data_IF_189357959639
#
_entry.id   IF_189357959639
#
_cell.length_a   1.000
_cell.length_b   1.000
_cell.length_c   1.000
_cell.angle_alpha   90.00
_cell.angle_beta   90.00
_cell.angle_gamma   90.00
#
_symmetry.space_group_name_H-M   'P 1'
#
loop_
_entity.id
_entity.type
_entity.pdbx_description
1 polymer ?
#
# COMPACT_ATOMS: atom_id res chain seq x y z
N UNK A 1 -27.69 -5.27 9.10
CA UNK A 1 -27.53 -5.09 8.18
C UNK A 1 -26.68 -4.65 7.51
N UNK A 2 -25.43 -3.73 8.10
CA UNK A 2 -24.40 -2.96 6.84
C UNK A 2 -23.37 -3.60 6.14
N UNK A 3 -23.34 -4.85 6.26
CA UNK A 3 -22.02 -5.88 6.00
C UNK A 3 -22.68 -6.25 4.61
N UNK A 4 -23.83 -6.49 4.06
CA UNK A 4 -23.99 -7.23 2.99
C UNK A 4 -23.76 -6.01 1.55
N UNK A 5 -24.54 -4.68 2.22
CA UNK A 5 -23.84 -3.70 1.11
C UNK A 5 -22.64 -3.20 0.85
N UNK A 6 -21.69 -3.41 1.54
CA UNK A 6 -20.50 -3.02 1.44
C UNK A 6 -19.67 -4.01 0.79
N UNK A 7 -19.58 -5.19 1.06
CA UNK A 7 -19.64 -6.39 0.39
C UNK A 7 -20.09 -6.25 -1.54
N UNK A 8 -21.72 -6.04 -1.85
CA UNK A 8 -21.71 -5.44 -3.01
C UNK A 8 -20.99 -4.17 -3.48
N UNK A 9 -20.72 -3.49 -2.80
CA UNK A 9 -20.29 -2.29 -3.38
C UNK A 9 -18.59 -2.24 -3.18
N UNK A 10 -17.49 -3.44 -2.64
CA UNK A 10 -16.53 -3.70 -2.34
C UNK A 10 -15.95 -4.38 -3.88
N UNK A 11 -17.58 -5.73 -3.92
CA UNK A 11 -17.10 -6.51 -5.39
C UNK A 11 -17.56 -5.71 -6.69
N UNK A 12 -18.21 -4.90 -7.14
CA UNK A 12 -18.44 -3.93 -7.90
C UNK A 12 -17.24 -2.98 -8.34
N UNK A 13 -16.68 -2.32 -6.93
CA UNK A 13 -15.91 -1.68 -7.23
C UNK A 13 -14.23 -2.70 -7.70
N UNK A 14 -14.21 -3.47 -7.05
CA UNK A 14 -13.06 -4.57 -7.41
C UNK A 14 -13.16 -4.74 -9.09
N UNK A 15 -14.67 -5.66 -9.59
CA UNK A 15 -14.38 -5.75 -10.81
C UNK A 15 -14.80 -4.93 -11.42
N UNK A 16 -15.32 -3.55 -11.87
CA UNK A 16 -14.95 -2.18 -12.32
C UNK A 16 -13.23 -1.95 -12.45
N UNK A 17 -12.65 -1.65 -11.38
CA UNK A 17 -11.11 -1.70 -11.43
C UNK A 17 -10.51 -2.86 -12.13
N UNK A 18 -11.11 -4.04 -12.07
CA UNK A 18 -10.36 -5.40 -13.23
C UNK A 18 -10.92 -5.07 -14.38
N UNK A 19 -12.02 -4.72 -15.01
CA UNK A 19 -11.99 -4.68 -16.48
C UNK A 19 -11.65 -3.11 -16.38
N UNK A 20 -11.37 -2.33 -15.76
CA UNK A 20 -10.36 -1.22 -16.31
C UNK A 20 -9.10 -1.55 -16.62
N UNK A 21 -8.34 -2.37 -15.64
CA UNK A 21 -7.03 -2.82 -15.82
C UNK A 21 -6.62 -3.45 -16.95
N UNK A 22 -7.32 -4.46 -17.02
CA UNK A 22 -8.05 -5.42 -18.57
C UNK A 22 -8.10 -4.53 -19.57
N UNK A 23 -8.94 -3.34 -19.76
CA UNK A 23 -8.70 -2.26 -20.69
C UNK A 23 -7.39 -1.78 -21.05
N UNK A 24 -7.63 -0.86 -20.14
CA UNK A 24 -5.47 -0.64 -20.16
C UNK A 24 -4.60 -1.17 -20.61
N UNK A 25 -4.75 -2.47 -19.55
CA UNK A 25 -3.30 -3.30 -20.15
C UNK A 25 -3.55 -3.70 -21.90
N UNK A 26 -5.04 -4.36 -22.41
CA UNK A 26 -5.31 -4.92 -24.14
C UNK A 26 -4.88 -3.83 -24.64
N UNK A 27 -5.29 -2.50 -24.35
CA UNK A 27 -5.10 -1.14 -25.03
C UNK A 27 -3.29 -0.64 -25.18
N UNK A 28 -2.78 -0.71 -24.07
CA UNK A 28 -1.30 -0.53 -23.65
C UNK A 28 -0.33 -1.26 -24.62
N UNK A 29 -0.62 -2.71 -24.46
CA UNK A 29 0.23 -3.97 -24.55
C UNK A 29 -0.27 -4.50 -26.00
N UNK A 30 -1.22 -4.30 -26.20
CA UNK A 30 -1.85 -5.51 -27.20
C UNK A 30 -2.26 -6.86 -26.92
N UNK A 31 -1.74 -7.31 -25.51
CA UNK A 31 -2.21 -8.78 -24.68
C UNK A 31 -3.74 -8.87 -24.62
N UNK A 32 -3.81 -10.37 -24.99
CA UNK A 32 -5.35 -10.95 -24.70
C UNK A 32 -4.86 -11.77 -23.57
N UNK A 33 -5.91 -11.47 -22.34
CA UNK A 33 -5.57 -12.54 -21.31
C UNK A 33 -7.13 -12.94 -21.31
N UNK A 34 -7.78 -14.10 -20.84
CA UNK A 34 -9.13 -14.24 -20.48
C UNK A 34 -9.79 -14.13 -19.37
N UNK A 35 -11.15 -13.12 -19.53
CA UNK A 35 -11.96 -12.48 -18.70
C UNK A 35 -11.95 -12.93 -17.23
N UNK A 36 -11.41 -13.88 -16.99
CA UNK A 36 -11.64 -14.69 -15.83
C UNK A 36 -10.33 -14.98 -15.27
N UNK A 37 -9.76 -13.61 -14.10
CA UNK A 37 -8.29 -14.62 -13.26
C UNK A 37 -9.21 -15.20 -12.05
N UNK A 38 -9.34 -16.36 -11.76
CA UNK A 38 -10.05 -17.29 -11.23
C UNK A 38 -9.34 -17.52 -10.12
N UNK A 39 -8.33 -17.55 -9.35
CA UNK A 39 -7.34 -17.80 -8.56
C UNK A 39 -6.14 -16.90 -8.50
N UNK A 40 -6.07 -16.61 -7.06
CA UNK A 40 -5.18 -15.94 -6.75
C UNK A 40 -3.38 -16.50 -6.34
N UNK A 41 -3.18 -17.41 -6.98
CA UNK A 41 -2.36 -18.28 -6.23
C UNK A 41 -0.97 -18.58 -7.48
N UNK A 42 -1.48 -18.59 -8.56
CA UNK A 42 -0.78 -19.30 -10.27
C UNK A 42 -0.16 -17.98 -10.94
N UNK A 43 -0.64 -16.85 -10.62
CA UNK A 43 -0.49 -14.97 -11.95
C UNK A 43 1.19 -14.72 -11.50
N UNK A 44 1.62 -15.51 -10.46
CA UNK A 44 3.04 -14.90 -9.98
C UNK A 44 4.40 -15.12 -11.42
N UNK A 45 3.98 -16.29 -12.23
CA UNK A 45 4.54 -16.32 -13.36
C UNK A 45 4.37 -15.74 -14.38
N UNK A 46 2.73 -15.82 -14.91
CA UNK A 46 2.63 -15.35 -15.81
C UNK A 46 2.67 -13.66 -16.20
N UNK A 47 2.77 -12.91 -14.85
CA UNK A 47 2.71 -11.30 -15.23
C UNK A 47 3.90 -11.35 -14.90
N UNK A 48 5.35 -12.04 -14.72
CA UNK A 48 6.06 -11.17 -14.74
C UNK A 48 7.04 -11.30 -16.62
N UNK A 49 6.84 -12.06 -17.76
CA UNK A 49 6.90 -11.89 -18.62
C UNK A 49 6.58 -10.66 -19.96
N UNK A 50 5.29 -10.36 -19.35
CA UNK A 50 5.11 -9.21 -20.34
C UNK A 50 5.42 -8.12 -20.17
N UNK A 51 6.24 -7.76 -19.21
CA UNK A 51 6.27 -5.97 -18.62
C UNK A 51 7.41 -4.83 -19.15
N UNK A 52 8.20 -5.97 -20.12
CA UNK A 52 9.13 -5.16 -20.76
C UNK A 52 8.71 -4.40 -22.19
N UNK A 53 7.86 -4.03 -22.18
CA UNK A 53 7.21 -3.51 -23.17
C UNK A 53 6.84 -1.78 -22.89
N UNK A 54 7.45 -0.74 -21.94
CA UNK A 54 7.68 0.31 -21.83
C UNK A 54 8.26 1.22 -21.01
N UNK A 55 9.48 1.58 -21.51
CA UNK A 55 10.89 2.03 -20.20
C UNK A 55 10.21 3.19 -19.80
N UNK A 56 9.01 3.92 -20.35
CA UNK A 56 8.39 5.10 -19.83
C UNK A 56 7.35 4.54 -18.74
N UNK A 57 6.69 3.83 -18.66
CA UNK A 57 5.68 3.42 -18.02
C UNK A 57 5.75 2.10 -17.24
N UNK A 58 6.19 2.65 -15.55
CA UNK A 58 6.79 1.32 -14.39
C UNK A 58 5.26 1.07 -14.11
N UNK A 59 4.72 0.11 -15.07
CA UNK A 59 3.56 -0.54 -15.21
C UNK A 59 4.03 -1.85 -14.26
N UNK A 60 5.18 -2.67 -14.36
CA UNK A 60 4.95 -3.29 -13.20
C UNK A 60 5.02 -3.22 -11.69
N UNK A 61 5.79 -1.92 -11.91
CA UNK A 61 6.16 -1.62 -9.83
C UNK A 61 5.08 -1.36 -9.57
N UNK A 62 4.20 -0.39 -10.23
CA UNK A 62 2.47 0.21 -10.13
C UNK A 62 1.59 -1.28 -9.45
N UNK A 63 1.84 -1.93 -10.52
CA UNK A 63 0.83 -3.37 -10.12
C UNK A 63 0.94 -4.37 -8.87
N UNK A 64 2.48 -4.33 -9.06
CA UNK A 64 3.29 -4.97 -7.39
C UNK A 64 2.99 -4.42 -6.56
N UNK A 65 3.03 -2.97 -6.62
CA UNK A 65 2.55 -2.30 -5.42
C UNK A 65 1.13 -2.35 -4.94
N UNK A 66 0.18 -1.92 -6.28
CA UNK A 66 -1.30 -2.49 -5.45
C UNK A 66 -1.54 -3.90 -5.09
N UNK A 67 -1.41 -4.86 -5.83
CA UNK A 67 -1.96 -6.22 -5.23
C UNK A 67 -1.16 -6.76 -3.66
N UNK A 68 0.21 -6.16 -3.52
CA UNK A 68 0.61 -6.39 -2.67
C UNK A 68 0.19 -5.19 -1.45
N UNK A 69 -0.48 -4.52 -1.54
CA UNK A 69 -0.63 -3.53 -0.50
C UNK A 69 -2.37 -4.15 -0.20
N UNK A 70 -2.88 -4.86 -1.30
CA UNK A 70 -4.64 -5.07 -1.47
C UNK A 70 -4.28 -6.77 -0.07
N UNK A 71 -2.95 -7.67 -0.30
CA UNK A 71 -2.72 -8.36 0.31
C UNK A 71 -1.95 -8.37 2.11
N UNK A 72 -1.81 -6.93 2.30
CA UNK A 72 -1.48 -6.20 3.32
C UNK A 72 -2.62 -5.82 4.05
N UNK A 73 -3.66 -5.47 3.61
CA UNK A 73 -4.70 -5.17 3.99
C UNK A 73 -5.61 -6.34 4.34
N UNK A 74 -5.60 -7.15 3.76
CA UNK A 74 -6.10 -8.79 4.27
C UNK A 74 -5.35 -9.28 5.86
N UNK A 75 -4.36 -9.41 4.95
CA UNK A 75 -3.30 -9.67 6.31
C UNK A 75 -3.42 -9.14 8.11
N UNK A 76 -3.86 -7.44 7.45
CA UNK A 76 -3.47 -6.75 8.65
C UNK A 76 -5.30 -6.80 9.04
N UNK A 77 -6.16 -7.09 8.33
CA UNK A 77 -7.37 -7.28 9.12
C UNK A 77 -7.46 -8.76 10.07
N UNK A 78 -6.62 -9.78 9.61
CA UNK A 78 -6.60 -11.22 9.97
C UNK A 78 -5.65 -11.28 11.18
N UNK A 79 -5.27 -10.86 11.86
CA UNK A 79 -3.91 -10.35 12.19
C UNK A 79 -3.51 -9.91 14.16
N UNK A 80 -2.94 -10.23 14.97
CA UNK A 80 -2.69 -9.33 15.82
C UNK A 80 -1.40 -8.51 15.93
N UNK A 81 -1.38 -7.22 17.42
CA UNK A 81 -0.72 -6.31 16.84
C UNK A 81 1.09 -6.47 16.91
N UNK A 82 1.27 -7.06 16.93
CA UNK A 82 3.13 -7.50 16.56
C UNK A 82 3.54 -7.78 15.24
N UNK A 83 2.71 -8.32 14.54
CA UNK A 83 2.47 -8.18 12.53
C UNK A 83 1.67 -6.72 11.80
N UNK A 84 1.56 -5.74 12.43
CA UNK A 84 0.82 -4.66 11.92
C UNK A 84 2.26 -3.66 12.16
N UNK A 85 2.96 -3.90 12.85
CA UNK A 85 4.26 -3.00 12.16
C UNK A 85 4.23 -3.61 11.44
N UNK A 86 4.88 -4.60 11.23
CA UNK A 86 5.46 -5.33 9.70
C UNK A 86 4.88 -4.51 8.42
N UNK A 87 3.40 -5.15 8.64
CA UNK A 87 3.09 -4.19 7.27
C UNK A 87 2.65 -3.15 7.58
N UNK A 88 2.65 -2.16 8.33
CA UNK A 88 2.35 -0.60 7.92
C UNK A 88 4.16 -0.53 7.21
N UNK A 89 5.29 -1.18 8.24
CA UNK A 89 6.66 -0.42 7.43
C UNK A 89 6.41 -1.06 6.27
N UNK A 90 6.63 -2.22 5.71
CA UNK A 90 6.75 -2.98 4.69
C UNK A 90 5.54 -1.79 3.36
N UNK A 91 4.39 -1.36 3.96
CA UNK A 91 3.57 -0.72 3.14
C UNK A 91 4.50 0.85 3.10
N UNK A 92 4.68 1.18 3.98
CA UNK A 92 5.77 2.24 3.34
C UNK A 92 6.74 2.48 2.52
N UNK A 93 7.50 1.03 2.71
CA UNK A 93 8.80 0.76 1.27
C UNK A 93 8.31 0.48 -0.03
N UNK A 94 6.83 -0.07 0.08
CA UNK A 94 6.12 -0.29 -1.48
C UNK A 94 6.16 1.15 -1.80
N UNK A 95 5.47 2.04 -0.53
CA UNK A 95 4.92 3.21 -1.05
C UNK A 95 6.19 4.26 -2.09
N UNK A 96 7.19 3.90 -1.20
CA UNK A 96 8.51 4.56 -1.35
C UNK A 96 9.21 4.05 -2.72
N UNK A 97 9.30 2.69 -2.99
CA UNK A 97 10.15 2.17 -4.04
C UNK A 97 9.51 2.10 -4.91
N UNK A 98 7.96 1.26 -5.13
CA UNK A 98 7.15 0.76 -6.11
C UNK A 98 6.22 1.10 -6.72
N UNK A 99 5.41 2.35 -6.09
CA UNK A 99 4.42 3.30 -6.21
C UNK A 99 5.40 4.58 -6.33
N UNK A 100 6.18 4.85 -5.80
CA UNK A 100 7.25 6.06 -5.79
C UNK A 100 6.82 7.32 -5.71
N UNK A 101 5.54 7.20 -4.27
CA UNK A 101 4.62 8.64 -3.62
C UNK A 101 5.04 9.04 -2.51
N UNK A 102 6.11 8.09 -2.16
CA UNK A 102 6.99 9.09 -0.68
C UNK A 102 7.66 10.71 -1.29
N UNK A 103 7.78 11.20 -0.26
CA UNK A 103 9.14 12.69 -0.11
C UNK A 103 9.69 12.26 0.65
N UNK A 104 10.82 13.13 0.93
CA UNK A 104 12.08 13.06 1.76
C UNK A 104 11.51 13.66 2.99
N UNK A 105 10.39 14.57 2.73
CA UNK A 105 10.05 15.45 4.14
C UNK A 105 9.06 13.84 5.05
N UNK A 106 8.65 12.98 4.40
CA UNK A 106 7.34 12.24 4.83
C UNK A 106 8.57 10.81 5.20
N UNK A 107 9.37 11.01 4.63
CA UNK A 107 10.60 9.66 4.83
C UNK A 107 11.56 10.43 5.89
N UNK A 108 11.68 11.28 6.07
CA UNK A 108 12.23 12.25 7.46
C UNK A 108 11.61 11.50 8.91
N UNK A 109 10.32 11.95 8.64
CA UNK A 109 9.07 12.31 9.46
C UNK A 109 8.68 10.51 10.06
N UNK A 110 8.79 9.85 9.23
CA UNK A 110 8.52 8.50 9.18
C UNK A 110 9.78 7.73 10.24
N UNK A 111 10.52 8.33 9.66
CA UNK A 111 11.88 7.99 10.07
C UNK A 111 11.92 8.44 12.00
N UNK A 112 11.58 9.18 12.15
CA UNK A 112 11.55 10.12 12.96
C UNK A 112 10.56 9.64 14.69
N UNK A 113 9.51 9.15 13.93
CA UNK A 113 8.37 8.20 14.46
C UNK A 113 8.50 7.30 14.94
N UNK A 114 9.79 6.26 14.17
CA UNK A 114 9.85 5.06 14.76
C UNK A 114 11.16 5.63 15.65
N UNK A 115 11.46 6.43 15.93
CA UNK A 115 13.22 6.19 16.31
C UNK A 115 12.81 6.90 17.79
N UNK A 116 12.30 7.95 17.77
CA UNK A 116 11.70 8.83 18.85
C UNK A 116 11.74 7.88 20.43
N UNK A 117 11.71 8.06 21.58
CA UNK A 117 11.65 7.83 22.81
C UNK A 117 10.17 6.98 23.07
N UNK A 118 9.90 5.61 23.59
CA UNK A 118 8.33 5.12 22.84
C UNK A 118 7.76 5.61 21.61
N UNK A 119 8.40 5.24 20.35
CA UNK A 119 8.17 5.60 19.65
C UNK A 119 7.21 4.20 18.63
N UNK A 120 6.88 4.91 17.48
CA UNK A 120 5.55 3.90 16.70
C UNK A 120 6.36 2.66 16.27
N UNK A 121 5.30 1.63 16.66
CA UNK A 121 5.63 0.21 16.44
C UNK A 121 5.56 0.27 14.69
N UNK A 122 4.91 1.12 14.43
CA UNK A 122 4.78 0.92 12.85
C UNK A 122 4.59 2.94 12.43
N UNK A 123 5.08 3.03 10.83
CA UNK A 123 4.14 4.18 10.67
C UNK A 123 4.69 4.23 8.94
N UNK A 124 3.60 5.03 8.35
CA UNK A 124 4.09 5.18 6.92
C UNK A 124 3.08 6.67 6.58
N UNK A 125 3.05 6.93 5.41
CA UNK A 125 2.35 7.76 4.81
C UNK A 125 0.57 6.93 4.53
N UNK A 126 -0.06 8.58 4.48
CA UNK A 126 -1.30 8.12 4.88
C UNK A 126 -1.80 9.18 3.68
N UNK A 127 -2.99 8.80 2.20
CA UNK A 127 -3.73 9.48 1.51
C UNK A 127 -2.53 9.42 0.49
N UNK A 128 -2.50 10.50 -0.54
CA UNK A 128 -2.18 10.25 -1.80
C UNK A 128 -0.42 10.05 -2.08
N UNK A 129 0.41 10.37 -0.72
CA UNK A 129 1.60 10.87 -1.05
C UNK A 129 2.40 12.48 -1.84
N UNK A 130 3.62 11.95 -2.09
CA UNK A 130 4.48 13.35 -2.22
C UNK A 130 4.26 14.68 -1.74
N UNK A 131 4.11 14.46 -0.09
CA UNK A 131 4.09 15.19 0.75
C UNK A 131 2.30 15.06 2.10
N UNK A 132 2.35 15.94 2.15
CA UNK A 132 0.48 15.32 3.98
C UNK A 132 1.19 15.11 4.87
N UNK A 133 0.31 13.90 5.39
CA UNK A 133 0.48 13.06 6.39
C UNK A 133 1.17 11.81 6.58
N UNK A 134 1.25 11.46 7.65
CA UNK A 134 2.01 10.02 8.74
C UNK A 134 1.04 9.70 9.19
N UNK A 135 0.76 8.26 9.63
CA UNK A 135 0.06 7.58 10.28
C UNK A 135 1.01 6.84 10.94
N UNK A 136 0.51 6.75 12.60
CA UNK A 136 1.93 6.32 13.03
C UNK A 136 1.24 5.12 14.51
N UNK A 137 1.60 4.04 14.68
CA UNK A 137 0.77 2.93 15.80
C UNK A 137 1.75 3.31 16.92
N UNK A 138 0.91 3.94 17.79
CA UNK A 138 1.48 3.66 19.34
C UNK A 138 0.98 3.19 20.47
N UNK A 139 1.68 2.92 21.47
CA UNK A 139 1.33 2.45 22.44
C UNK A 139 0.08 2.89 23.12
N UNK A 140 -1.30 3.55 23.69
CA UNK A 140 -1.84 4.06 24.24
C UNK A 140 -1.19 4.91 25.11
N UNK A 141 -0.32 4.13 26.39
CA UNK A 141 0.22 4.63 27.40
C UNK A 141 1.22 5.51 27.04
N UNK A 142 1.80 5.69 25.83
CA UNK A 142 3.19 6.14 25.12
C UNK A 142 2.26 7.61 24.01
N UNK A 143 1.26 7.54 24.05
CA UNK A 143 0.74 8.33 22.97
C UNK A 143 0.95 9.96 23.32
N UNK A 144 0.98 10.34 24.54
CA UNK A 144 1.15 11.83 25.05
C UNK A 144 2.83 12.18 24.80
N UNK A 145 3.80 11.47 25.22
CA UNK A 145 4.78 11.30 25.28
C UNK A 145 5.83 11.26 23.84
N UNK A 146 5.15 10.44 23.14
CA UNK A 146 5.45 10.72 21.43
C UNK A 146 5.08 11.36 20.72
N UNK A 147 3.95 12.16 21.17
CA UNK A 147 3.36 13.74 20.60
C UNK A 147 4.62 14.68 20.74
N UNK A 148 4.32 14.66 21.61
CA UNK A 148 6.01 15.79 22.34
C UNK A 148 7.10 15.54 22.39
N UNK A 149 7.44 14.53 21.83
CA UNK A 149 8.81 14.33 21.40
C UNK A 149 8.73 14.32 20.12
N UNK A 150 7.96 14.28 18.94
CA UNK A 150 7.64 14.61 17.46
C UNK A 150 7.92 16.17 17.38
N UNK A 151 6.80 17.28 18.41
CA UNK A 151 6.40 18.50 18.39
C UNK A 151 8.11 19.26 18.56
N UNK A 152 8.91 18.42 19.58
CA UNK A 152 10.51 19.11 19.95
C UNK A 152 11.58 19.13 18.67
N UNK A 153 11.22 18.33 17.92
CA UNK A 153 12.00 18.06 16.88
C UNK A 153 11.82 19.27 15.32
N UNK A 154 12.58 19.92 15.19
CA UNK A 154 12.52 20.88 14.40
C UNK A 154 12.69 20.21 13.08
N UNK A 155 11.96 19.93 12.10
CA UNK A 155 11.77 20.06 10.48
C UNK A 155 12.35 21.03 9.75
#
# INVERSE_FOLDING_TARGET
>A
MYGAETWRTTKTTIKKVQVFINSCLREIFNIHWPDTIIYFYPLTHYFYLHLNLVNHFYLRDRAEHVYSEAERVFKFYNICKKIFRDLMNQSQLSCANLYQCSCRELDKLISVCRLVISGAFGSRLTGAGWGGCTVSLVKKSNAEQFIRSIRLMNF
#
